data_IF_828610449630
#
_entry.id   IF_828610449630
#
_cell.length_a   1.000
_cell.length_b   1.000
_cell.length_c   1.000
_cell.angle_alpha   90.00
_cell.angle_beta   90.00
_cell.angle_gamma   90.00
#
_symmetry.space_group_name_H-M   'P 1'
#
loop_
_entity.id
_entity.type
_entity.pdbx_description
1 polymer ?
#
# COMPACT_ATOMS: atom_id res chain seq x y z
N UNK A 1 -2.20 8.01 -10.97
CA UNK A 1 -1.03 8.13 -9.43
C UNK A 1 -0.08 9.76 -10.53
N UNK A 2 0.28 9.28 -11.82
CA UNK A 2 0.79 10.22 -12.65
C UNK A 2 -0.30 11.25 -12.71
N UNK A 3 -1.44 11.54 -13.07
CA UNK A 3 -2.08 12.67 -13.18
C UNK A 3 -1.93 13.58 -11.78
N UNK A 4 -2.23 13.07 -10.06
CA UNK A 4 -2.08 13.68 -9.39
C UNK A 4 -0.58 14.09 -8.60
N UNK A 5 0.42 13.18 -9.38
CA UNK A 5 1.85 14.10 -9.36
C UNK A 5 2.22 14.87 -10.29
N UNK A 6 1.58 15.11 -11.14
CA UNK A 6 2.15 16.60 -11.81
C UNK A 6 1.46 17.96 -11.17
N UNK A 7 0.70 17.51 -10.17
CA UNK A 7 0.42 18.39 -8.98
C UNK A 7 0.52 18.21 -8.07
N UNK A 8 1.87 17.55 -7.40
CA UNK A 8 2.94 17.56 -6.40
C UNK A 8 1.98 16.37 -5.18
N UNK A 9 1.36 16.11 -6.18
CA UNK A 9 -0.04 15.43 -4.67
C UNK A 9 0.09 13.77 -5.50
N UNK A 10 -0.22 12.70 -4.47
CA UNK A 10 0.11 10.86 -4.24
C UNK A 10 -1.21 10.87 -3.45
N UNK A 11 -1.94 9.55 -4.26
CA UNK A 11 -3.04 8.36 -3.53
C UNK A 11 -2.23 8.55 -2.31
N UNK A 12 -0.85 7.59 -2.15
CA UNK A 12 -0.21 7.03 -1.48
C UNK A 12 -0.50 5.13 -1.61
N UNK A 13 -1.75 4.69 -2.56
CA UNK A 13 -2.09 3.83 -2.90
C UNK A 13 -1.20 3.21 -4.04
N UNK A 14 -0.12 2.02 -3.24
CA UNK A 14 0.73 1.46 -4.59
C UNK A 14 0.36 0.05 -4.31
N UNK A 15 -0.51 -1.04 -5.11
CA UNK A 15 -0.89 -2.15 -5.04
C UNK A 15 0.59 -2.65 -5.66
N UNK A 16 0.88 -4.31 -5.78
CA UNK A 16 2.08 -4.54 -6.53
C UNK A 16 1.55 -4.73 -8.02
N UNK A 17 0.46 -4.59 -8.46
CA UNK A 17 -0.77 -4.75 -9.33
C UNK A 17 -0.60 -3.52 -10.19
N UNK A 18 -0.38 -2.34 -9.50
CA UNK A 18 -0.28 -0.99 -10.25
C UNK A 18 -0.42 -0.77 -11.17
N UNK A 19 0.58 -1.32 -11.96
CA UNK A 19 1.00 -0.86 -13.57
C UNK A 19 -0.45 -1.92 -14.58
N UNK A 20 -1.31 -3.03 -14.13
CA UNK A 20 -2.01 -3.78 -14.48
C UNK A 20 -3.67 -3.33 -13.75
N UNK A 21 -3.78 -2.97 -12.98
CA UNK A 21 -4.66 -2.40 -12.05
C UNK A 21 -5.42 -1.62 -12.26
N UNK A 22 -6.57 -1.78 -12.42
CA UNK A 22 -7.64 -0.07 -12.01
C UNK A 22 -8.27 0.51 -10.46
N UNK A 23 -8.45 1.40 -10.43
CA UNK A 23 -9.32 2.07 -9.01
C UNK A 23 -10.03 1.30 -8.73
N UNK A 24 -11.13 1.21 -9.67
CA UNK A 24 -12.52 0.59 -9.27
C UNK A 24 -12.07 -0.76 -9.10
N UNK A 25 -11.08 -1.75 -9.64
CA UNK A 25 -10.55 -3.28 -9.43
C UNK A 25 -10.12 -3.28 -7.61
N UNK A 26 -8.77 -1.99 -7.20
CA UNK A 26 -9.07 -1.96 -5.86
C UNK A 26 -9.98 -1.99 -4.85
N UNK A 27 -10.89 -0.99 -5.42
CA UNK A 27 -12.13 -0.79 -4.66
C UNK A 27 -12.94 -1.83 -4.33
N UNK A 28 -12.91 -2.46 -5.39
CA UNK A 28 -14.23 -4.00 -5.56
C UNK A 28 -13.28 -5.17 -4.46
N UNK A 29 -11.63 -4.88 -4.67
CA UNK A 29 -11.50 -6.50 -3.93
C UNK A 29 -10.54 -6.11 -2.54
N UNK A 30 -10.77 -4.70 -2.04
CA UNK A 30 -10.21 -4.30 -0.94
C UNK A 30 -8.67 -4.52 -1.04
N UNK A 31 -8.02 -3.38 -2.36
CA UNK A 31 -6.77 -4.14 -2.07
C UNK A 31 -5.46 -2.97 -1.68
N UNK A 32 -4.20 -3.64 -0.89
CA UNK A 32 -3.56 -3.56 0.08
C UNK A 32 -2.69 -2.99 -0.95
N UNK A 33 -1.96 -1.75 -0.27
CA UNK A 33 -1.19 -0.88 -0.89
C UNK A 33 0.29 -1.40 -0.04
N UNK A 34 1.22 -0.95 -1.05
CA UNK A 34 2.61 -0.83 -0.13
C UNK A 34 3.14 0.05 0.85
N UNK A 35 2.35 1.21 0.54
CA UNK A 35 2.56 1.77 1.76
C UNK A 35 1.58 2.43 2.80
N UNK A 36 0.39 0.93 3.01
CA UNK A 36 -0.72 1.17 3.92
C UNK A 36 -0.27 1.15 5.66
N UNK A 37 0.51 0.80 5.49
CA UNK A 37 1.55 1.28 7.47
C UNK A 37 1.39 2.73 7.31
N UNK A 38 1.73 3.51 6.68
CA UNK A 38 1.31 5.22 6.34
C UNK A 38 0.39 5.80 6.35
N UNK A 39 -0.53 5.30 4.92
CA UNK A 39 -1.22 5.89 4.49
C UNK A 39 -2.64 5.14 4.48
N UNK A 40 -2.90 3.93 5.20
CA UNK A 40 -3.98 3.12 5.15
C UNK A 40 -3.93 2.34 3.43
N UNK A 41 -5.08 1.39 3.69
CA UNK A 41 -5.58 1.01 2.77
C UNK A 41 -6.43 1.39 2.10
N UNK A 42 -7.18 0.70 0.70
CA UNK A 42 -7.96 1.70 -0.12
C UNK A 42 -9.20 2.22 1.03
N UNK A 43 -9.58 1.27 1.83
CA UNK A 43 -10.74 1.56 2.34
C UNK A 43 -10.83 3.16 3.47
N UNK A 44 -9.46 3.41 3.93
CA UNK A 44 -9.39 4.41 4.47
C UNK A 44 -9.18 5.92 3.68
N UNK A 45 -8.56 5.85 2.05
CA UNK A 45 -8.58 6.58 1.20
C UNK A 45 -9.92 6.82 0.72
N UNK A 46 -10.59 6.32 0.84
CA UNK A 46 -12.18 6.52 -0.09
C UNK A 46 -13.03 7.33 0.66
N UNK A 47 -13.40 8.60 -0.40
CA UNK A 47 -14.93 9.54 0.18
C UNK A 47 -15.88 9.49 -0.33
N UNK A 48 -15.92 8.69 -1.43
CA UNK A 48 -16.97 8.60 -2.46
C UNK A 48 -16.90 7.53 -2.84
N UNK A 49 -18.23 6.15 -3.41
CA UNK A 49 -18.07 5.42 -4.59
C UNK A 49 -19.50 5.25 -5.04
N UNK A 50 -19.46 5.56 -6.33
CA UNK A 50 -19.85 5.62 -7.38
C UNK A 50 -20.35 4.16 -7.94
N UNK A 51 -21.39 3.86 -8.56
CA UNK A 51 -21.72 2.33 -8.71
C UNK A 51 -23.11 2.11 -9.64
N UNK A 52 -23.23 1.50 -10.39
CA UNK A 52 -24.29 0.85 -11.12
C UNK A 52 -24.87 -0.43 -10.82
N UNK A 53 -25.81 -0.32 -10.16
CA UNK A 53 -26.41 -1.37 -9.63
C UNK A 53 -27.03 -2.64 -10.43
N UNK A 54 -27.41 -3.88 -10.07
CA UNK A 54 -28.23 -4.86 -11.22
C UNK A 54 -29.19 -4.26 -12.07
N UNK A 55 -30.40 -3.39 -11.11
CA UNK A 55 -31.70 -2.85 -12.01
C UNK A 55 -31.08 -2.09 -12.65
N UNK A 56 -29.92 -1.23 -13.31
CA UNK A 56 -29.10 0.04 -13.98
C UNK A 56 -29.28 1.18 -13.36
N UNK A 57 -29.90 1.18 -11.93
CA UNK A 57 -29.54 2.69 -11.07
C UNK A 57 -28.39 2.89 -10.67
N UNK A 58 -28.17 4.46 -11.09
CA UNK A 58 -26.59 4.79 -10.68
C UNK A 58 -27.12 5.47 -8.81
N UNK A 59 -26.16 4.84 -8.56
CA UNK A 59 -25.91 5.14 -6.60
C UNK A 59 -24.70 6.24 -6.90
N UNK A 60 -25.03 6.87 -5.02
CA UNK A 60 -23.43 7.58 -4.65
C UNK A 60 -23.60 7.37 -3.70
N UNK A 61 -22.27 6.57 -2.69
CA UNK A 61 -22.22 6.47 -1.64
C UNK A 61 -21.24 7.50 -0.44
N UNK A 62 -21.18 7.79 0.25
CA UNK A 62 -20.47 8.72 0.73
C UNK A 62 -20.32 9.98 0.07
N UNK A 63 -20.29 10.97 0.88
CA UNK A 63 -20.34 12.24 1.12
C UNK A 63 -19.40 13.43 1.45
N UNK A 64 -18.20 12.25 1.94
CA UNK A 64 -17.28 12.87 2.56
C UNK A 64 -16.12 11.96 3.46
N UNK A 65 -15.03 12.02 4.00
CA UNK A 65 -14.15 11.86 4.77
C UNK A 65 -14.63 11.03 6.07
N UNK A 66 -15.82 11.91 6.71
CA UNK A 66 -16.56 11.03 7.60
C UNK A 66 -18.13 11.63 8.06
N UNK A 67 -18.84 10.65 7.74
CA UNK A 67 -19.99 10.93 8.31
C UNK A 67 -20.73 10.33 9.57
N UNK A 68 -21.25 11.32 10.40
CA UNK A 68 -21.44 11.46 11.47
C UNK A 68 -23.06 10.36 12.35
N UNK A 69 -23.90 10.41 10.80
CA UNK A 69 -25.17 9.48 11.20
C UNK A 69 -24.92 8.43 10.13
N UNK A 70 -26.18 7.36 10.61
CA UNK A 70 -25.83 6.00 9.88
C UNK A 70 -25.00 5.20 10.07
N UNK A 71 -24.91 4.16 9.21
CA UNK A 71 -24.03 2.89 8.62
C UNK A 71 -23.53 3.41 7.39
N UNK A 72 -21.89 3.58 7.16
CA UNK A 72 -21.20 4.05 6.18
C UNK A 72 -21.58 2.60 5.01
N UNK A 73 -22.38 2.79 4.21
CA UNK A 73 -22.94 2.62 3.20
C UNK A 73 -21.52 2.26 2.08
N UNK A 74 -20.55 2.63 2.26
CA UNK A 74 -19.56 2.84 1.29
C UNK A 74 -18.80 1.33 1.67
N UNK A 75 -18.70 1.11 2.60
CA UNK A 75 -18.52 -0.45 2.76
C UNK A 75 -19.79 -1.75 2.21
N UNK A 76 -20.51 -1.55 1.86
CA UNK A 76 -21.50 -2.40 0.72
C UNK A 76 -20.59 -2.88 -0.34
N UNK A 77 -19.87 -1.65 -1.24
CA UNK A 77 -19.37 -2.11 -2.52
C UNK A 77 -17.96 -2.50 -2.48
N UNK A 78 -16.89 -1.70 -0.95
CA UNK A 78 -15.92 -2.28 -0.96
C UNK A 78 -15.63 -3.54 -0.44
N UNK A 79 -15.02 -4.37 -1.45
CA UNK A 79 -14.50 -6.12 -1.49
C UNK A 79 -16.09 -6.75 -1.51
N UNK A 80 -16.83 -5.91 -2.58
CA UNK A 80 -18.30 -6.64 -3.12
C UNK A 80 -17.83 -7.77 -4.51
N UNK A 81 -16.19 -7.23 -5.17
CA UNK A 81 -15.64 -8.31 -6.62
C UNK A 81 -16.97 -8.46 -7.44
N UNK A 82 -17.57 -7.17 -7.64
CA UNK A 82 -18.85 -7.15 -8.90
C UNK A 82 -20.30 -7.83 -8.44
N UNK A 83 -20.36 -7.99 -7.09
CA UNK A 83 -21.82 -9.10 -6.56
C UNK A 83 -22.94 -7.86 -6.57
N UNK A 84 -22.77 -7.17 -6.41
CA UNK A 84 -23.39 -5.59 -5.52
C UNK A 84 -23.56 -4.90 -7.11
N UNK A 85 -23.02 -4.85 -7.78
CA UNK A 85 -22.63 -3.37 -8.58
C UNK A 85 -21.19 -3.53 -9.46
N UNK A 86 -21.71 -2.11 -10.21
CA UNK A 86 -20.39 -2.14 -10.95
C UNK A 86 -19.80 -0.67 -10.40
N UNK A 87 -18.58 -0.73 -9.94
CA UNK A 87 -18.08 1.17 -9.65
C UNK A 87 -17.72 1.52 -11.01
N UNK A 88 -17.82 2.78 -10.99
CA UNK A 88 -17.80 3.75 -11.97
C UNK A 88 -16.88 5.05 -11.74
N UNK A 89 -17.24 5.07 -10.49
CA UNK A 89 -16.48 6.13 -10.05
C UNK A 89 -16.00 6.50 -8.33
N UNK A 90 -15.07 7.08 -8.42
CA UNK A 90 -14.45 6.87 -6.67
C UNK A 90 -14.15 8.18 -6.27
N UNK A 91 -14.30 8.91 -5.34
CA UNK A 91 -13.42 10.28 -4.89
C UNK A 91 -12.34 9.67 -3.57
N UNK A 92 -11.12 10.01 -3.88
CA UNK A 92 -9.88 9.62 -3.09
C UNK A 92 -9.53 10.96 -2.18
N UNK A 93 -8.84 10.80 -1.07
CA UNK A 93 -8.24 11.21 -0.45
C UNK A 93 -6.72 11.24 -1.29
N UNK A 94 -6.14 12.68 -1.68
CA UNK A 94 -4.94 13.31 -1.49
C UNK A 94 -4.12 13.65 -1.12
N UNK A 95 -2.96 13.02 -0.91
CA UNK A 95 -1.76 13.70 0.16
C UNK A 95 -0.32 14.71 -0.96
N UNK A 96 0.26 15.27 -0.25
CA UNK A 96 1.50 16.16 -0.52
C UNK A 96 2.59 15.34 -1.06
N UNK A 97 2.78 15.18 -2.04
CA UNK A 97 4.01 14.13 -2.26
C UNK A 97 5.50 14.17 -1.11
N UNK A 98 6.16 13.04 -1.09
CA UNK A 98 7.14 13.50 0.01
C UNK A 98 8.31 14.30 -0.69
N UNK A 99 8.79 14.85 -0.40
CA UNK A 99 10.08 15.24 -1.05
C UNK A 99 11.34 14.97 -0.64
N UNK A 100 11.40 13.88 -0.04
CA UNK A 100 12.49 12.99 0.14
C UNK A 100 12.13 12.02 0.43
N UNK A 101 13.01 10.68 -0.15
CA UNK A 101 12.32 9.42 -0.04
C UNK A 101 13.90 8.39 0.81
N UNK A 102 14.04 7.97 1.69
CA UNK A 102 15.18 7.35 1.68
C UNK A 102 14.84 5.91 1.83
N UNK A 103 15.46 4.87 1.15
CA UNK A 103 15.43 3.76 1.41
C UNK A 103 16.75 2.99 2.63
N UNK A 104 16.50 2.23 3.38
CA UNK A 104 17.69 1.37 4.29
C UNK A 104 17.08 -0.17 4.13
N UNK A 105 18.59 -0.59 4.11
CA UNK A 105 18.59 -1.70 4.47
C UNK A 105 19.53 -2.21 5.45
N UNK A 106 18.81 -3.47 6.12
CA UNK A 106 19.06 -3.71 7.43
C UNK A 106 19.73 -5.59 7.41
N UNK A 107 20.74 -6.04 7.33
CA UNK A 107 20.64 -6.94 8.03
C UNK A 107 20.55 -7.67 9.25
N UNK A 108 19.86 -9.05 9.42
CA UNK A 108 19.17 -9.22 10.83
C UNK A 108 20.13 -10.51 11.08
N UNK A 109 20.60 -11.15 12.36
CA UNK A 109 21.17 -12.47 12.27
C UNK A 109 20.24 -13.65 12.08
N UNK A 110 19.01 -13.57 12.13
CA UNK A 110 17.84 -14.45 12.51
C UNK A 110 16.29 -13.66 12.24
N UNK A 111 15.64 -14.23 11.95
CA UNK A 111 14.12 -14.06 11.33
C UNK A 111 13.48 -13.31 12.67
N UNK A 112 13.57 -13.46 13.99
CA UNK A 112 13.11 -13.23 14.88
C UNK A 112 13.63 -11.78 15.71
N UNK A 113 14.81 -11.35 15.17
CA UNK A 113 15.38 -10.24 15.66
C UNK A 113 15.23 -9.38 14.31
N UNK A 114 15.04 -9.66 13.51
CA UNK A 114 14.22 -8.47 12.09
C UNK A 114 12.59 -7.99 12.96
N UNK A 115 12.03 -9.31 13.28
CA UNK A 115 10.85 -8.68 13.81
C UNK A 115 10.90 -7.92 15.09
N UNK A 116 11.75 -8.09 16.17
CA UNK A 116 11.57 -7.54 17.20
C UNK A 116 12.07 -6.17 16.42
N UNK A 117 13.30 -5.88 15.70
CA UNK A 117 13.68 -4.42 15.58
C UNK A 117 11.99 -3.95 14.86
N UNK A 118 11.54 -4.66 13.67
CA UNK A 118 10.45 -3.63 13.38
C UNK A 118 9.24 -3.43 14.09
N UNK A 119 9.12 -4.37 14.94
CA UNK A 119 8.14 -3.95 16.06
C UNK A 119 8.91 -3.08 16.86
N UNK A 120 10.45 -2.65 17.58
CA UNK A 120 10.61 -1.57 18.50
C UNK A 120 10.56 -0.72 17.56
N UNK A 121 10.80 -0.48 16.44
CA UNK A 121 10.87 0.60 15.30
C UNK A 121 9.41 1.38 15.42
N UNK A 122 8.26 0.78 15.30
CA UNK A 122 6.56 0.89 15.47
C UNK A 122 6.33 1.61 16.77
N UNK A 123 6.82 0.49 18.04
CA UNK A 123 6.45 1.08 19.22
C UNK A 123 7.45 2.43 19.46
N UNK A 124 8.32 2.42 18.84
CA UNK A 124 8.44 4.48 19.11
C UNK A 124 7.93 5.46 18.37
N UNK A 125 7.00 5.06 17.61
CA UNK A 125 6.39 5.85 16.92
C UNK A 125 6.37 6.19 15.77
N UNK A 126 7.55 5.80 14.97
CA UNK A 126 7.47 5.92 13.46
C UNK A 126 7.19 4.68 13.08
N UNK A 127 6.93 5.26 11.75
CA UNK A 127 6.02 4.66 10.84
C UNK A 127 6.35 4.72 9.77
N UNK A 128 7.22 3.98 8.91
CA UNK A 128 7.88 3.92 7.84
C UNK A 128 6.95 3.30 6.97
N UNK A 129 6.81 4.15 5.40
CA UNK A 129 5.85 3.68 4.18
C UNK A 129 5.55 2.68 4.36
N UNK A 130 6.72 1.88 4.32
CA UNK A 130 7.07 0.50 3.85
C UNK A 130 8.12 -0.52 5.24
N UNK A 131 8.00 -1.24 5.28
CA UNK A 131 8.49 -2.12 6.10
C UNK A 131 8.54 -3.12 5.65
N UNK A 132 9.80 -4.26 4.76
CA UNK A 132 9.39 -5.75 5.00
C UNK A 132 11.12 -6.40 5.05
N UNK A 133 10.34 -7.63 5.40
CA UNK A 133 11.56 -8.33 5.63
C UNK A 133 11.30 -9.77 5.33
N UNK A 134 12.96 -9.90 4.75
CA UNK A 134 13.18 -11.16 3.85
C UNK A 134 13.69 -12.37 3.82
N UNK A 135 13.16 -13.82 4.14
CA UNK A 135 14.37 -15.05 4.79
C UNK A 135 15.79 -14.47 3.75
N UNK A 136 16.24 -15.88 4.29
CA UNK A 136 17.84 -15.99 4.01
C UNK A 136 17.18 -16.39 1.91
N UNK A 137 16.58 -17.04 2.19
CA UNK A 137 16.00 -17.97 0.53
C UNK A 137 15.63 -16.56 -0.31
N UNK A 138 14.84 -15.75 0.14
CA UNK A 138 14.53 -14.94 -0.53
C UNK A 138 15.30 -13.60 -0.62
N UNK A 139 15.83 -13.40 0.05
CA UNK A 139 17.24 -12.60 -0.17
C UNK A 139 18.10 -13.02 -1.07
N UNK A 140 18.82 -14.53 -1.08
CA UNK A 140 19.55 -14.99 -2.24
C UNK A 140 18.76 -14.36 -3.59
N UNK A 141 17.70 -15.01 -3.97
CA UNK A 141 16.73 -14.79 -4.93
C UNK A 141 16.86 -13.51 -5.38
N UNK A 142 16.71 -12.73 -4.67
CA UNK A 142 16.67 -10.78 -5.01
C UNK A 142 17.82 -10.38 -5.30
N UNK A 143 18.63 -11.09 -4.62
CA UNK A 143 20.36 -10.76 -5.12
C UNK A 143 21.12 -11.23 -6.14
N UNK A 144 20.60 -12.78 -6.92
CA UNK A 144 20.72 -13.29 -7.63
C UNK A 144 19.56 -12.91 -9.32
N UNK A 145 19.22 -12.24 -8.73
CA UNK A 145 18.39 -11.45 -9.99
C UNK A 145 18.53 -10.01 -10.28
N UNK A 146 19.73 -9.80 -9.72
CA UNK A 146 20.66 -8.72 -9.83
C UNK A 146 19.69 -7.18 -8.90
N UNK A 147 18.91 -7.16 -8.18
CA UNK A 147 18.06 -6.46 -7.48
C UNK A 147 18.47 -5.36 -6.75
N UNK A 148 19.50 -6.08 -5.97
CA UNK A 148 20.04 -5.24 -5.21
C UNK A 148 21.27 -4.35 -5.55
N UNK A 149 21.20 -3.18 -5.24
CA UNK A 149 22.50 -2.40 -5.52
C UNK A 149 24.05 -3.00 -5.12
N UNK A 150 24.73 -2.67 -5.63
CA UNK A 150 26.43 -3.49 -5.81
C UNK A 150 26.64 -3.15 -4.62
N UNK A 151 26.46 -1.80 -3.86
CA UNK A 151 27.29 -1.86 -2.72
C UNK A 151 26.29 -2.61 -1.60
N UNK A 152 25.52 -3.24 -0.96
CA UNK A 152 24.74 -4.00 -0.41
C UNK A 152 25.22 -5.34 -0.94
N UNK A 153 25.51 -5.54 -2.25
CA UNK A 153 26.45 -6.95 -2.37
C UNK A 153 28.07 -6.68 -2.15
N UNK A 154 28.50 -5.92 -2.30
CA UNK A 154 30.00 -5.59 -1.56
C UNK A 154 30.21 -5.69 0.27
N UNK A 155 29.05 -5.16 0.76
CA UNK A 155 28.63 -5.06 2.31
C UNK A 155 28.59 -6.56 2.79
N UNK A 156 27.69 -7.57 2.31
CA UNK A 156 27.82 -8.99 2.25
C UNK A 156 28.60 -9.67 2.22
N UNK A 157 29.42 -9.29 0.72
CA UNK A 157 31.07 -10.31 1.24
C UNK A 157 32.01 -10.15 2.03
N UNK A 158 31.57 -9.23 2.51
CA UNK A 158 32.69 -9.01 3.96
C UNK A 158 32.00 -9.46 5.18
N UNK A 159 31.10 -9.82 5.40
CA UNK A 159 30.19 -10.09 6.46
C UNK A 159 29.18 -11.53 5.95
N UNK A 160 29.70 -12.61 5.46
CA UNK A 160 28.82 -13.68 4.92
C UNK A 160 27.60 -14.38 5.93
N UNK A 161 28.03 -13.85 7.00
CA UNK A 161 27.00 -14.35 8.41
C UNK A 161 25.65 -13.59 8.64
N UNK A 162 25.74 -12.50 7.28
CA UNK A 162 24.62 -11.12 7.78
C UNK A 162 23.63 -11.77 6.10
N UNK A 163 23.03 -11.85 6.35
CA UNK A 163 21.82 -11.82 4.66
C UNK A 163 21.14 -10.59 4.86
N UNK A 164 20.76 -10.04 3.82
CA UNK A 164 19.84 -8.57 3.96
C UNK A 164 18.94 -9.03 3.36
#
# INVERSE_FOLDING_TARGET
EQDVAAHGLTIGHWPQSIAVSSVGGWVATRASGQFSTAYGNIEDLIYSVEAVLPDGSLVTLGAGPRASAGPDLRHLLLGSEGTLGVITGVTLSLRRQAERRALTALGAPDMRTGFNYQRELVQSGWRPPVMRQYDERESRRLHDAGRLPRLLAWLESRRPDVVC
#
